data_IF_748672332156
#
_entry.id   IF_748672332156
#
_cell.length_a   1.000
_cell.length_b   1.000
_cell.length_c   1.000
_cell.angle_alpha   90.00
_cell.angle_beta   90.00
_cell.angle_gamma   90.00
#
_symmetry.space_group_name_H-M   'P 1'
#
loop_
_entity.id
_entity.type
_entity.pdbx_description
1 polymer ?
#
# COMPACT_ATOMS: atom_id res chain seq x y z
N UNK A 1 56.62 -45.41 27.15
CA UNK A 1 56.92 -46.63 26.00
C UNK A 1 55.74 -45.85 25.20
N UNK A 2 56.53 -45.11 23.73
CA UNK A 2 56.23 -45.69 22.60
C UNK A 2 54.85 -45.46 22.04
N UNK A 3 54.79 -44.45 20.83
CA UNK A 3 55.47 -44.26 19.69
C UNK A 3 53.88 -44.44 18.63
N UNK A 4 54.14 -43.69 18.05
CA UNK A 4 54.00 -43.45 16.43
C UNK A 4 52.99 -42.61 15.95
N UNK A 5 53.40 -41.36 15.34
CA UNK A 5 53.08 -41.12 13.81
C UNK A 5 52.10 -41.68 12.89
N UNK A 6 51.18 -40.59 12.48
CA UNK A 6 51.17 -41.35 10.96
C UNK A 6 50.73 -39.60 10.83
N UNK A 7 51.19 -39.11 9.95
CA UNK A 7 50.69 -38.19 8.79
C UNK A 7 49.77 -38.03 7.80
N UNK A 8 49.26 -37.80 7.38
CA UNK A 8 48.50 -37.85 5.79
C UNK A 8 47.74 -36.63 5.44
N UNK A 9 48.19 -35.67 4.65
CA UNK A 9 47.74 -34.27 3.86
C UNK A 9 46.61 -34.89 3.37
N UNK A 10 45.37 -34.37 3.34
CA UNK A 10 44.42 -34.21 2.42
C UNK A 10 43.91 -32.81 2.24
N UNK A 11 44.02 -32.75 0.73
CA UNK A 11 43.10 -31.22 0.36
C UNK A 11 42.35 -30.58 0.85
N UNK A 12 42.42 -28.89 0.89
CA UNK A 12 41.69 -28.20 0.78
C UNK A 12 40.85 -27.99 -0.48
N UNK A 13 39.30 -28.33 -0.69
CA UNK A 13 38.53 -27.85 -1.59
C UNK A 13 37.88 -26.58 -1.15
N UNK A 14 38.29 -25.52 -1.73
CA UNK A 14 37.56 -24.35 -1.08
C UNK A 14 36.57 -24.36 -2.28
N UNK A 15 35.23 -24.50 -2.24
CA UNK A 15 34.03 -24.60 -2.49
C UNK A 15 33.56 -23.30 -2.31
N UNK A 16 33.56 -22.21 -3.41
CA UNK A 16 33.28 -20.90 -3.67
C UNK A 16 31.59 -20.84 -4.06
N UNK A 17 30.84 -20.79 -3.03
CA UNK A 17 29.53 -21.01 -3.21
C UNK A 17 29.17 -19.41 -3.21
N UNK A 18 28.88 -19.20 -4.98
CA UNK A 18 28.29 -17.99 -5.08
C UNK A 18 26.98 -18.07 -4.76
N UNK A 19 26.43 -17.65 -3.43
CA UNK A 19 25.31 -17.53 -3.06
C UNK A 19 24.54 -16.19 -3.89
N UNK A 20 24.29 -16.64 -5.60
CA UNK A 20 23.51 -15.82 -5.72
C UNK A 20 22.12 -15.28 -5.19
N UNK A 21 22.34 -14.07 -4.55
CA UNK A 21 21.11 -13.16 -4.21
C UNK A 21 20.24 -12.89 -4.73
N UNK A 22 19.27 -13.63 -5.11
CA UNK A 22 18.17 -13.09 -6.01
C UNK A 22 17.25 -12.00 -5.54
N UNK A 23 17.71 -10.45 -5.54
CA UNK A 23 17.61 -9.39 -5.28
C UNK A 23 16.45 -9.48 -6.68
N UNK A 24 14.97 -9.55 -5.80
CA UNK A 24 13.67 -9.69 -6.32
C UNK A 24 13.77 -8.31 -6.76
N UNK A 25 14.12 -8.05 -7.71
CA UNK A 25 13.89 -6.92 -8.77
C UNK A 25 12.66 -6.86 -9.22
N UNK A 26 11.58 -6.23 -7.80
CA UNK A 26 10.18 -5.99 -8.38
C UNK A 26 9.82 -5.18 -9.34
N UNK A 27 9.95 -5.77 -10.75
CA UNK A 27 9.39 -5.09 -12.01
C UNK A 27 8.43 -4.19 -11.70
N UNK A 28 8.26 -3.22 -12.02
CA UNK A 28 6.94 -2.21 -11.44
C UNK A 28 5.68 -3.09 -12.15
N UNK A 29 4.58 -3.15 -11.46
CA UNK A 29 3.37 -2.94 -12.15
C UNK A 29 3.31 -2.74 -13.61
N UNK A 30 4.32 -2.09 -14.26
CA UNK A 30 4.08 -1.17 -15.54
C UNK A 30 3.79 -1.90 -16.60
N UNK A 31 3.71 -3.49 -16.97
CA UNK A 31 3.76 -4.28 -17.93
C UNK A 31 2.36 -4.62 -18.16
N UNK A 32 1.63 -4.52 -16.98
CA UNK A 32 0.07 -4.89 -17.30
C UNK A 32 -0.86 -3.58 -18.14
N UNK A 33 -1.57 -4.29 -18.78
CA UNK A 33 -2.62 -2.77 -19.37
C UNK A 33 -3.21 -2.36 -18.59
N UNK A 34 -3.34 -1.32 -18.83
CA UNK A 34 -4.05 0.14 -18.28
C UNK A 34 -5.32 -0.10 -17.72
N UNK A 35 -5.83 0.02 -16.78
CA UNK A 35 -7.50 0.18 -17.04
C UNK A 35 -8.22 1.43 -17.17
N UNK A 36 -9.19 1.35 -18.01
CA UNK A 36 -9.80 2.27 -18.37
C UNK A 36 -9.53 3.61 -17.83
N UNK A 37 -9.16 5.11 -18.49
CA UNK A 37 -8.73 6.13 -17.63
C UNK A 37 -7.42 6.63 -16.91
N UNK A 38 -7.18 4.90 -16.69
CA UNK A 38 -5.72 5.20 -16.43
C UNK A 38 -4.54 5.39 -17.27
N UNK A 39 -3.46 5.79 -16.60
CA UNK A 39 -2.32 6.53 -17.41
C UNK A 39 -1.20 6.22 -16.76
N UNK A 40 0.07 5.81 -17.63
CA UNK A 40 1.11 5.49 -16.60
C UNK A 40 1.51 6.05 -15.54
N UNK A 41 1.45 7.41 -15.70
CA UNK A 41 1.46 8.36 -14.69
C UNK A 41 1.07 8.12 -13.25
N UNK A 42 -0.33 7.92 -13.76
CA UNK A 42 -1.54 7.46 -12.82
C UNK A 42 -1.11 6.49 -11.96
N UNK A 43 -0.59 5.10 -12.89
CA UNK A 43 -0.39 3.76 -12.29
C UNK A 43 0.99 4.23 -11.16
N UNK A 44 2.03 5.12 -11.80
CA UNK A 44 3.04 5.54 -10.70
C UNK A 44 2.99 6.00 -9.53
N UNK A 45 1.80 6.74 -9.41
CA UNK A 45 1.60 7.39 -8.37
C UNK A 45 0.55 6.46 -7.39
N UNK A 46 -0.08 5.70 -7.60
CA UNK A 46 -1.06 4.46 -7.22
C UNK A 46 -0.18 3.63 -6.61
N UNK A 47 0.89 3.45 -7.19
CA UNK A 47 2.09 2.31 -6.93
C UNK A 47 2.51 2.98 -5.58
N UNK A 48 3.41 4.42 -6.00
CA UNK A 48 4.16 5.45 -4.99
C UNK A 48 3.13 5.00 -3.85
N UNK A 49 2.09 5.69 -3.66
CA UNK A 49 1.25 5.71 -2.22
C UNK A 49 0.72 4.25 -1.23
N UNK A 50 0.82 3.13 -2.39
CA UNK A 50 0.30 1.93 -1.94
C UNK A 50 1.79 1.62 -1.27
N UNK A 51 2.80 1.63 -1.77
CA UNK A 51 3.96 1.38 -1.33
C UNK A 51 4.49 2.16 -0.10
N UNK A 52 4.06 3.32 0.56
CA UNK A 52 4.44 4.03 0.97
C UNK A 52 3.49 4.36 2.30
N UNK A 53 2.01 3.14 2.15
CA UNK A 53 1.39 3.41 3.32
C UNK A 53 1.46 2.04 3.47
N UNK A 54 2.14 1.22 2.88
CA UNK A 54 1.99 -0.40 2.83
C UNK A 54 0.90 -0.92 2.98
N UNK A 55 0.07 -0.39 1.87
CA UNK A 55 -1.20 -1.01 1.39
C UNK A 55 -0.75 -1.73 0.20
N UNK A 56 -1.28 -3.36 -0.28
CA UNK A 56 -1.12 -3.85 -0.99
C UNK A 56 -1.47 -3.35 -2.79
N UNK A 57 -0.87 -3.25 -3.75
CA UNK A 57 -0.84 -2.47 -4.79
C UNK A 57 -2.29 -2.69 -5.64
N UNK A 58 -2.63 -4.16 -5.29
CA UNK A 58 -4.33 -4.48 -5.72
C UNK A 58 -5.16 -4.20 -5.07
N UNK A 59 -5.15 -4.38 -3.85
CA UNK A 59 -6.50 -3.17 -2.98
C UNK A 59 -6.02 -1.77 -3.58
N UNK A 60 -5.14 -0.86 -3.71
CA UNK A 60 -5.71 0.21 -3.82
C UNK A 60 -6.18 0.66 -5.56
N UNK A 61 -5.56 -0.52 -6.47
CA UNK A 61 -6.41 -0.37 -7.82
C UNK A 61 -7.79 -0.51 -7.51
N UNK A 62 -7.91 -1.27 -7.03
CA UNK A 62 -9.90 -2.01 -6.37
C UNK A 62 -10.28 -1.02 -6.02
N UNK A 63 -9.82 -0.37 -5.24
CA UNK A 63 -10.58 0.86 -4.69
C UNK A 63 -10.82 1.71 -6.00
N UNK A 64 -9.46 2.61 -6.25
CA UNK A 64 -9.56 3.50 -7.32
C UNK A 64 -10.71 3.27 -8.93
N UNK A 65 -10.41 2.08 -8.63
CA UNK A 65 -11.24 1.62 -10.03
C UNK A 65 -12.71 1.20 -9.96
N UNK A 66 -12.91 1.27 -8.23
CA UNK A 66 -14.44 0.83 -8.01
C UNK A 66 -14.86 2.44 -7.88
N UNK A 67 -14.15 3.44 -7.12
CA UNK A 67 -14.56 4.77 -6.87
C UNK A 67 -14.90 5.62 -7.68
N UNK A 68 -13.85 5.42 -8.91
CA UNK A 68 -13.58 6.51 -10.03
C UNK A 68 -13.51 5.92 -11.06
N UNK A 69 -13.41 4.70 -11.24
CA UNK A 69 -12.69 4.37 -12.45
C UNK A 69 -11.54 5.17 -13.41
N UNK A 70 -10.66 5.29 -12.14
CA UNK A 70 -9.52 6.06 -12.53
C UNK A 70 -9.71 7.19 -13.13
N UNK A 71 -10.48 8.08 -12.87
CA UNK A 71 -10.54 9.10 -13.25
C UNK A 71 -10.52 10.15 -11.48
N UNK A 72 -9.38 11.21 -11.70
CA UNK A 72 -9.02 12.43 -10.97
C UNK A 72 -10.03 12.94 -10.86
N UNK A 73 -10.58 13.43 -11.85
CA UNK A 73 -11.53 14.60 -11.99
C UNK A 73 -13.16 14.12 -11.34
N UNK A 74 -13.12 13.33 -10.83
CA UNK A 74 -14.65 12.23 -10.70
C UNK A 74 -15.16 12.96 -9.29
N UNK A 75 -16.04 13.43 -9.41
CA UNK A 75 -17.19 13.88 -8.56
C UNK A 75 -18.70 13.29 -8.20
N UNK A 76 -19.01 12.91 -7.01
CA UNK A 76 -20.23 12.52 -6.64
C UNK A 76 -20.92 12.79 -5.35
N UNK A 77 -21.67 13.93 -5.77
CA UNK A 77 -22.20 14.76 -4.80
C UNK A 77 -20.52 15.44 -3.45
N UNK A 78 -21.16 14.82 -2.16
CA UNK A 78 -19.66 15.79 -1.10
C UNK A 78 -18.03 14.69 -1.95
N UNK A 79 -17.78 13.68 -2.07
CA UNK A 79 -16.92 12.99 -2.40
C UNK A 79 -15.80 13.37 -3.63
N UNK A 80 -14.43 12.95 -3.32
CA UNK A 80 -13.57 13.94 -4.25
C UNK A 80 -12.67 12.82 -5.27
N UNK A 81 -12.36 12.86 -6.26
CA UNK A 81 -11.31 12.40 -7.39
C UNK A 81 -10.95 11.04 -7.03
N UNK A 82 -9.99 10.56 -7.24
CA UNK A 82 -9.44 8.85 -7.43
C UNK A 82 -10.29 7.97 -6.61
N UNK A 83 -10.48 8.21 -5.17
CA UNK A 83 -10.89 7.40 -4.41
C UNK A 83 -12.05 8.11 -3.25
N UNK A 84 -12.58 8.65 -4.19
CA UNK A 84 -14.00 8.97 -3.81
C UNK A 84 -14.10 9.50 -2.23
N UNK A 85 -12.64 10.42 -1.62
CA UNK A 85 -12.49 10.55 -0.30
C UNK A 85 -13.72 11.85 0.08
N UNK A 86 -14.54 12.07 1.49
CA UNK A 86 -14.78 13.51 1.89
C UNK A 86 -13.79 14.27 2.02
N UNK A 87 -14.05 15.54 2.22
CA UNK A 87 -12.96 16.47 3.16
C UNK A 87 -12.94 16.25 4.76
N UNK A 88 -13.91 15.91 5.10
CA UNK A 88 -14.01 15.97 6.17
C UNK A 88 -13.09 14.69 6.90
N UNK A 89 -13.23 13.17 6.18
CA UNK A 89 -12.71 12.50 6.31
C UNK A 89 -10.69 12.56 6.09
N UNK A 90 -10.69 13.25 5.09
CA UNK A 90 -9.52 13.89 4.80
C UNK A 90 -8.71 14.39 6.06
N UNK A 91 -9.54 15.68 6.04
CA UNK A 91 -9.05 16.53 7.92
C UNK A 91 -8.80 15.62 8.58
N UNK A 92 -9.56 14.52 8.90
CA UNK A 92 -9.51 14.19 10.41
C UNK A 92 -8.05 13.23 10.70
N UNK A 93 -7.67 12.67 9.40
CA UNK A 93 -5.94 12.66 8.90
C UNK A 93 -5.20 13.56 8.46
N UNK A 94 -5.22 14.55 8.78
CA UNK A 94 -4.16 15.61 8.28
C UNK A 94 -3.97 16.73 7.04
N UNK A 95 -5.31 16.44 6.32
CA UNK A 95 -5.81 17.20 5.20
C UNK A 95 -5.99 18.70 5.38
N UNK A 96 -5.35 19.64 5.52
CA UNK A 96 -5.58 21.17 5.49
C UNK A 96 -6.05 22.12 4.30
N UNK A 97 -5.85 21.60 3.11
CA UNK A 97 -6.22 21.99 1.73
C UNK A 97 -7.83 22.42 1.63
N UNK A 98 -7.83 22.80 0.78
CA UNK A 98 -9.28 23.14 0.38
C UNK A 98 -10.26 22.28 -0.36
N UNK A 99 -11.48 21.90 -0.24
CA UNK A 99 -11.78 20.31 -0.58
C UNK A 99 -11.74 20.36 -2.29
N UNK A 100 -12.08 21.30 -2.81
CA UNK A 100 -11.10 21.07 -4.15
C UNK A 100 -9.78 20.62 -5.04
N UNK A 101 -8.75 21.26 -3.58
CA UNK A 101 -7.49 20.13 -3.32
C UNK A 101 -7.90 18.56 -3.66
N UNK A 102 -8.54 18.13 -3.27
CA UNK A 102 -8.67 16.84 -3.53
C UNK A 102 -9.08 16.22 -4.63
N UNK A 103 -9.18 16.88 -5.74
CA UNK A 103 -9.68 16.46 -7.03
C UNK A 103 -7.98 16.79 -7.80
N UNK A 104 -6.98 16.77 -7.01
CA UNK A 104 -5.44 16.54 -7.46
C UNK A 104 -5.28 14.93 -7.50
N UNK A 105 -5.03 14.37 -8.08
CA UNK A 105 -4.56 13.03 -8.23
C UNK A 105 -3.74 12.88 -7.06
N UNK A 106 -2.26 13.58 -6.77
CA UNK A 106 -1.70 13.09 -6.01
C UNK A 106 -1.87 13.58 -4.43
N UNK A 107 -2.65 14.60 -4.30
CA UNK A 107 -3.27 14.67 -2.73
C UNK A 107 -4.52 13.90 -2.77
N UNK A 108 -5.19 13.52 -3.61
CA UNK A 108 -6.40 12.37 -3.27
C UNK A 108 -5.81 11.08 -3.32
N UNK A 109 -4.77 10.40 -3.71
CA UNK A 109 -4.09 9.62 -3.29
C UNK A 109 -3.47 9.71 -2.02
N UNK A 110 -2.56 10.17 -1.62
CA UNK A 110 -1.68 10.60 -0.46
C UNK A 110 -2.64 10.32 0.45
N UNK A 111 -4.03 11.16 0.44
CA UNK A 111 -4.94 11.06 1.30
C UNK A 111 -6.06 9.93 1.86
N UNK A 112 -5.91 9.30 0.44
CA UNK A 112 -7.29 8.02 0.49
C UNK A 112 -6.37 7.19 0.44
N UNK A 113 -5.22 6.89 0.52
CA UNK A 113 -4.55 5.40 0.82
C UNK A 113 -3.81 5.00 2.08
N UNK A 114 -3.69 6.31 2.37
CA UNK A 114 -3.64 6.54 4.26
C UNK A 114 -4.88 6.61 4.72
N UNK A 115 -5.85 6.82 4.39
CA UNK A 115 -7.56 6.31 5.08
C UNK A 115 -7.54 4.96 4.63
N UNK A 116 -7.45 4.11 3.84
CA UNK A 116 -7.35 2.47 3.10
C UNK A 116 -6.56 1.89 3.78
N UNK A 117 -5.21 2.11 4.48
CA UNK A 117 -4.45 1.96 5.23
C UNK A 117 -5.36 1.38 6.60
N UNK A 118 -5.57 2.85 7.15
CA UNK A 118 -6.80 1.87 8.51
C UNK A 118 -7.55 1.26 8.41
N UNK A 119 -8.28 1.23 7.09
CA UNK A 119 -9.74 -0.36 6.91
C UNK A 119 -8.69 -1.30 6.66
N UNK A 120 -7.42 -1.08 5.94
CA UNK A 120 -6.86 -2.70 6.16
C UNK A 120 -6.62 -3.01 6.88
N UNK A 121 -6.10 -2.00 8.10
CA UNK A 121 -5.35 -3.19 9.35
C UNK A 121 -6.89 -3.28 10.58
N UNK A 122 -7.45 -2.85 10.37
CA UNK A 122 -9.04 -3.21 11.02
C UNK A 122 -9.81 -3.94 10.37
N UNK A 123 -9.20 -4.64 9.27
CA UNK A 123 -9.83 -5.78 8.65
C UNK A 123 -8.90 -6.90 8.42
N UNK A 124 -8.00 -6.67 9.75
CA UNK A 124 -7.03 -7.67 9.47
C UNK A 124 -6.25 -8.25 8.53
N UNK A 125 -5.98 -7.52 7.53
CA UNK A 125 -5.60 -7.55 6.07
C UNK A 125 -6.36 -8.04 5.24
N UNK A 126 -7.68 -8.36 5.39
CA UNK A 126 -8.59 -8.86 4.36
C UNK A 126 -8.61 -7.73 3.44
N UNK A 127 -8.99 -8.31 2.28
CA UNK A 127 -9.28 -7.10 1.18
C UNK A 127 -10.61 -6.91 0.98
N UNK A 128 -11.56 -7.99 0.78
CA UNK A 128 -12.95 -7.14 1.42
C UNK A 128 -13.24 -6.31 1.93
N UNK A 129 -13.15 -6.96 3.39
CA UNK A 129 -13.35 -6.35 4.83
C UNK A 129 -12.70 -4.91 4.63
N UNK A 130 -11.48 -4.63 4.04
CA UNK A 130 -11.12 -3.55 4.07
C UNK A 130 -11.90 -2.82 2.75
N UNK A 131 -12.37 -3.01 1.81
CA UNK A 131 -12.86 -2.07 1.00
C UNK A 131 -14.66 -1.68 1.74
N UNK A 132 -14.90 -2.41 2.29
CA UNK A 132 -16.04 -2.58 3.49
C UNK A 132 -16.11 -1.79 4.55
N UNK A 133 -15.04 -1.79 5.43
CA UNK A 133 -14.98 0.03 6.38
C UNK A 133 -13.99 1.08 5.48
N UNK A 134 -13.64 1.02 4.44
CA UNK A 134 -13.30 1.79 3.86
C UNK A 134 -14.56 3.08 3.30
N UNK A 135 -15.44 2.32 2.55
CA UNK A 135 -16.39 2.47 2.29
C UNK A 135 -17.75 2.83 3.98
N UNK A 136 -17.93 2.48 4.66
CA UNK A 136 -19.12 2.51 6.03
C UNK A 136 -17.81 3.26 6.52
N UNK A 137 -16.43 3.98 7.04
CA UNK A 137 -16.00 3.97 8.01
C UNK A 137 -15.91 3.28 9.01
N UNK A 138 -14.55 3.31 9.27
CA UNK A 138 -14.18 2.13 10.48
C UNK A 138 -13.48 2.80 12.06
N UNK A 139 -14.06 4.15 12.58
CA UNK A 139 -13.71 4.47 13.77
C UNK A 139 -14.58 3.55 15.04
N UNK A 140 -15.39 3.67 15.06
CA UNK A 140 -16.34 2.58 16.23
C UNK A 140 -15.43 1.17 16.04
N UNK A 141 -15.11 0.67 15.40
CA UNK A 141 -14.18 -0.76 15.05
C UNK A 141 -12.81 -0.54 15.53
N UNK A 142 -12.34 0.66 14.78
CA UNK A 142 -11.19 0.43 15.71
C UNK A 142 -10.69 0.77 17.11
N UNK A 143 -11.89 1.31 17.44
CA UNK A 143 -11.83 1.93 18.97
C UNK A 143 -12.14 0.53 19.34
N UNK A 144 -13.37 -0.27 19.28
CA UNK A 144 -13.49 -1.78 19.77
C UNK A 144 -12.47 -2.96 19.53
N UNK A 145 -11.34 -2.30 18.43
CA UNK A 145 -10.20 -3.53 18.69
C UNK A 145 -9.07 -2.34 18.94
N UNK A 146 -9.54 -1.70 19.94
CA UNK A 146 -7.90 -0.71 20.22
C UNK A 146 -6.87 -0.71 19.21
N UNK A 147 -7.26 -0.02 17.84
CA UNK A 147 -6.20 -0.17 17.22
C UNK A 147 -6.84 1.48 16.50
N UNK A 148 -6.82 2.60 17.42
CA UNK A 148 -7.23 3.56 16.75
C UNK A 148 -5.93 4.86 16.44
N UNK A 149 -5.01 4.71 17.33
CA UNK A 149 -3.34 4.86 16.42
C UNK A 149 -2.98 3.91 15.59
N UNK A 150 -3.03 2.66 15.67
CA UNK A 150 -2.27 2.28 14.54
C UNK A 150 -3.22 2.57 12.97
N UNK A 151 -4.41 2.57 13.36
CA UNK A 151 -5.08 2.74 12.15
C UNK A 151 -4.79 4.47 11.74
N UNK A 152 -4.38 5.41 11.92
CA UNK A 152 -4.33 6.69 12.03
C UNK A 152 -5.43 7.51 12.56
N UNK A 153 -6.19 7.22 13.14
CA UNK A 153 -7.35 7.79 13.49
C UNK A 153 -7.10 8.70 15.28
N UNK A 154 -6.15 8.61 15.43
CA UNK A 154 -5.50 8.78 16.79
C UNK A 154 -3.94 9.11 16.70
N UNK A 155 -3.76 10.63 17.52
CA UNK A 155 -2.06 11.01 17.28
C UNK A 155 -1.51 10.13 19.00
#
# INVERSE_FOLDING_TARGET
MLSRRFFLLGSAVALAGCSSGSSSSSTPDLDLPLYPNETPELRRLINKYADLYAVPRSLVHRVVKRESTHNPGARNGPYYGLMQILPATARGIGYEGPAEGLMDAETNLKYGVKYLRGAYIVADGDHDGAVKWYSRGYYFEAKRLDLLVEAGLRS
#
